data_IF_680466539134
#
_entry.id   IF_680466539134
#
_cell.length_a   1.000
_cell.length_b   1.000
_cell.length_c   1.000
_cell.angle_alpha   90.00
_cell.angle_beta   90.00
_cell.angle_gamma   90.00
#
_symmetry.space_group_name_H-M   'P 1'
#
loop_
_entity.id
_entity.type
_entity.pdbx_description
1 polymer ?
#
# COMPACT_ATOMS: atom_id res chain seq x y z
N UNK A 1 17.18 -10.85 18.67
CA UNK A 1 15.81 -10.78 18.73
C UNK A 1 14.91 -9.44 18.55
N UNK A 2 14.20 -9.21 18.35
CA UNK A 2 13.81 -8.12 18.57
C UNK A 2 12.91 -7.57 19.90
N UNK A 3 12.76 -6.20 20.66
CA UNK A 3 12.16 -6.49 21.60
C UNK A 3 11.23 -5.14 21.62
N UNK A 4 9.89 -5.62 21.55
CA UNK A 4 8.74 -4.24 21.89
C UNK A 4 9.42 -2.75 23.01
N UNK A 5 9.41 -2.02 22.48
CA UNK A 5 9.92 -1.07 23.73
C UNK A 5 8.74 -0.06 23.69
N UNK A 6 8.45 0.74 24.63
CA UNK A 6 7.48 1.51 25.21
C UNK A 6 7.42 2.61 24.12
N UNK A 7 6.53 3.53 23.78
CA UNK A 7 6.41 4.51 23.02
C UNK A 7 5.50 3.78 21.55
N UNK A 8 5.67 5.13 20.70
CA UNK A 8 5.28 5.05 19.23
C UNK A 8 6.28 3.84 18.39
N UNK A 9 5.81 3.14 17.37
CA UNK A 9 6.26 2.79 16.42
C UNK A 9 7.20 3.89 15.38
N UNK A 10 7.80 3.57 13.97
CA UNK A 10 7.84 4.71 13.01
C UNK A 10 6.57 4.69 11.84
N UNK A 11 6.06 3.14 12.19
CA UNK A 11 4.65 3.00 11.06
C UNK A 11 3.82 4.04 11.27
N UNK A 12 3.55 4.63 10.15
CA UNK A 12 2.51 5.55 10.12
C UNK A 12 1.26 5.17 9.02
N UNK A 13 -0.25 5.03 9.52
CA UNK A 13 -0.89 4.79 8.54
C UNK A 13 -2.08 6.12 7.80
N UNK A 14 -1.93 5.76 6.51
CA UNK A 14 -3.15 7.26 6.05
C UNK A 14 -4.20 6.39 4.88
N UNK A 15 -4.69 7.19 4.54
CA UNK A 15 -5.66 6.95 3.49
C UNK A 15 -5.29 8.09 2.18
N UNK A 16 -5.33 7.57 1.18
CA UNK A 16 -4.69 8.28 0.06
C UNK A 16 -6.05 8.04 -1.32
N UNK A 17 -6.42 9.27 -1.87
CA UNK A 17 -7.80 8.86 -2.58
C UNK A 17 -7.26 9.13 -3.68
N UNK A 18 -7.82 8.20 -4.93
CA UNK A 18 -7.30 7.92 -6.32
C UNK A 18 -8.45 8.20 -6.88
N UNK A 19 -8.00 8.38 -8.45
CA UNK A 19 -9.17 7.71 -9.56
C UNK A 19 -8.01 6.77 -10.64
N UNK A 20 -8.46 5.46 -10.39
CA UNK A 20 -8.38 4.84 -11.48
C UNK A 20 -9.21 3.84 -12.19
N UNK A 21 -8.75 3.61 -13.62
CA UNK A 21 -9.67 2.67 -14.41
C UNK A 21 -11.27 3.41 -14.19
N UNK A 22 -10.93 4.88 -14.31
CA UNK A 22 -12.24 5.56 -14.36
C UNK A 22 -13.21 5.30 -13.28
N UNK A 23 -12.41 5.13 -12.05
CA UNK A 23 -13.09 4.68 -10.77
C UNK A 23 -12.24 5.35 -9.69
N UNK A 24 -13.08 6.07 -8.62
CA UNK A 24 -12.40 6.16 -7.37
C UNK A 24 -12.46 5.45 -6.30
N UNK A 25 -11.24 5.55 -5.59
CA UNK A 25 -10.89 4.93 -4.76
C UNK A 25 -10.28 5.59 -3.60
N UNK A 26 -10.85 5.07 -2.08
CA UNK A 26 -10.09 5.44 -0.46
C UNK A 26 -9.50 4.43 -0.65
N UNK A 27 -7.59 4.61 -0.86
CA UNK A 27 -6.87 3.41 -0.43
C UNK A 27 -5.81 3.76 0.91
N UNK A 28 -6.19 2.72 1.47
CA UNK A 28 -5.69 2.71 2.64
C UNK A 28 -4.05 2.19 2.72
N UNK A 29 -2.79 2.78 2.82
CA UNK A 29 -1.82 2.46 3.15
C UNK A 29 -0.83 2.72 4.48
N UNK A 30 0.15 1.91 5.02
CA UNK A 30 1.16 2.09 5.88
C UNK A 30 2.67 2.36 5.37
N UNK A 31 3.68 3.32 5.80
CA UNK A 31 4.76 3.58 5.38
C UNK A 31 5.84 3.85 6.68
N UNK A 32 7.20 3.48 6.28
CA UNK A 32 7.75 3.64 7.11
C UNK A 32 9.19 3.52 6.48
N UNK A 33 10.39 4.63 7.36
CA UNK A 33 11.54 4.87 6.56
C UNK A 33 11.83 5.67 6.15
N UNK A 34 12.83 6.24 5.08
CA UNK A 34 13.50 7.41 4.02
C UNK A 34 14.25 6.58 3.12
N UNK A 35 14.13 7.12 2.37
CA UNK A 35 15.47 7.13 1.15
C UNK A 35 14.40 6.07 -0.16
N UNK A 36 14.78 5.25 -0.67
CA UNK A 36 14.63 4.68 -2.16
C UNK A 36 13.01 4.05 -2.18
N UNK A 37 12.33 4.78 -2.87
CA UNK A 37 10.62 4.24 -2.40
C UNK A 37 10.58 2.64 -2.66
N UNK A 38 9.94 1.67 -1.49
CA UNK A 38 9.98 0.19 -2.05
C UNK A 38 8.54 0.31 -1.78
N UNK A 39 7.38 -0.04 -2.97
CA UNK A 39 6.08 -0.44 -2.78
C UNK A 39 5.79 -2.25 -2.63
N UNK A 40 5.18 -2.16 -1.48
CA UNK A 40 4.98 -3.78 -1.39
C UNK A 40 3.63 -4.15 -1.71
N UNK A 41 3.61 -4.88 -2.55
CA UNK A 41 2.22 -5.70 -3.08
C UNK A 41 1.95 -6.49 -2.48
N UNK A 42 1.00 -7.10 -1.48
CA UNK A 42 0.17 -8.03 -0.90
C UNK A 42 -0.16 -9.18 -1.89
N UNK A 43 -0.40 -10.91 -1.40
CA UNK A 43 -1.09 -11.59 -1.90
C UNK A 43 -2.69 -11.44 -2.00
N UNK A 44 -3.03 -11.89 -2.90
CA UNK A 44 -4.96 -12.45 -2.87
C UNK A 44 -4.85 -12.78 -1.39
N UNK A 45 -5.99 -12.32 -0.84
CA UNK A 45 -6.87 -12.41 0.47
C UNK A 45 -5.98 -12.05 2.05
N UNK A 46 -5.34 -11.13 2.03
CA UNK A 46 -4.21 -10.46 2.57
C UNK A 46 -4.19 -9.07 2.62
N UNK A 47 -3.23 -8.10 2.95
CA UNK A 47 -3.46 -6.79 3.09
C UNK A 47 -1.95 -6.72 3.26
N UNK A 48 -1.74 -4.93 4.09
CA UNK A 48 -0.44 -4.76 3.99
C UNK A 48 0.12 -5.09 5.84
N UNK A 49 -1.22 -5.61 6.62
CA UNK A 49 -0.12 -6.53 7.55
C UNK A 49 0.95 -7.76 7.35
N UNK A 50 0.89 -7.98 6.01
CA UNK A 50 1.97 -8.89 5.69
C UNK A 50 3.37 -8.45 5.14
N UNK A 51 3.63 -7.39 5.36
CA UNK A 51 4.93 -6.61 5.26
C UNK A 51 5.21 -5.98 6.47
N UNK A 52 4.75 -6.26 7.80
CA UNK A 52 5.03 -5.68 9.11
C UNK A 52 6.25 -5.91 9.28
N UNK A 53 6.51 -6.95 8.89
CA UNK A 53 8.22 -7.18 9.83
C UNK A 53 9.15 -6.27 8.40
N UNK A 54 8.86 -5.95 7.59
CA UNK A 54 9.74 -5.13 6.61
C UNK A 54 9.70 -3.60 6.83
N UNK A 55 8.30 -3.27 7.35
CA UNK A 55 8.21 -1.85 7.88
C UNK A 55 8.76 -1.38 8.95
N UNK A 56 8.81 -3.05 9.71
CA UNK A 56 9.80 -2.32 11.40
C UNK A 56 11.39 -2.92 11.50
N UNK A 57 12.09 -3.04 10.07
CA UNK A 57 13.69 -3.33 9.90
C UNK A 57 13.87 -2.53 9.51
N UNK A 58 14.93 -1.88 10.70
CA UNK A 58 15.41 -0.98 10.79
C UNK A 58 16.44 -0.72 9.60
N UNK A 59 17.34 -2.22 8.93
CA UNK A 59 17.92 -1.86 8.17
C UNK A 59 17.44 -2.11 6.34
N UNK A 60 15.96 -2.26 6.50
CA UNK A 60 15.26 -1.58 5.63
C UNK A 60 14.74 -0.34 5.24
N UNK A 61 14.15 0.12 6.65
CA UNK A 61 13.61 1.79 6.58
C UNK A 61 14.85 2.65 6.73
N UNK A 62 16.41 2.24 6.85
CA UNK A 62 17.18 3.43 7.23
C UNK A 62 17.37 3.81 5.43
N UNK A 63 17.24 2.55 4.84
CA UNK A 63 17.43 3.49 3.48
C UNK A 63 16.73 2.55 2.52
N UNK A 64 15.33 2.66 2.87
CA UNK A 64 14.19 2.85 2.28
C UNK A 64 12.64 3.20 3.00
N UNK A 65 11.90 3.77 1.93
CA UNK A 65 10.65 4.28 2.40
C UNK A 65 9.88 3.31 2.23
N UNK A 66 9.68 2.24 2.91
CA UNK A 66 8.77 1.07 2.55
C UNK A 66 7.40 1.08 2.45
N UNK A 67 6.22 1.09 1.68
CA UNK A 67 4.96 1.55 1.46
C UNK A 67 4.25 0.47 1.16
N UNK A 68 3.32 0.01 2.20
CA UNK A 68 2.35 -1.42 1.45
C UNK A 68 0.99 -1.04 1.67
N UNK A 69 0.15 -1.28 1.07
CA UNK A 69 -0.92 -0.85 1.06
C UNK A 69 -1.90 -1.57 0.51
N UNK A 70 -2.91 -1.38 0.72
CA UNK A 70 -4.24 -2.53 0.85
C UNK A 70 -4.49 -2.29 -0.53
N UNK A 71 -4.81 -3.35 -1.34
CA UNK A 71 -5.89 -3.35 -2.23
C UNK A 71 -7.49 -2.77 -1.98
N UNK A 72 -7.95 -2.49 -3.25
CA UNK A 72 -9.54 -2.25 -2.70
C UNK A 72 -10.16 -3.50 -2.97
N UNK A 73 -11.19 -3.22 -1.77
CA UNK A 73 -11.65 -4.70 -1.07
C UNK A 73 -11.07 -5.29 -0.34
N UNK A 74 -10.12 -4.99 0.33
CA UNK A 74 -9.10 -5.43 1.25
C UNK A 74 -8.11 -4.71 2.36
N UNK A 75 -8.77 -5.36 3.26
CA UNK A 75 -8.20 -4.69 4.22
C UNK A 75 -8.62 -3.35 4.90
N UNK A 76 -8.24 -2.40 4.77
CA UNK A 76 -8.75 -0.87 5.40
C UNK A 76 -9.25 -0.19 4.36
N UNK A 77 -9.26 -0.56 2.92
CA UNK A 77 -9.52 0.26 2.02
C UNK A 77 -10.79 0.03 1.68
N UNK A 78 -11.24 1.11 1.07
CA UNK A 78 -12.94 0.95 0.60
C UNK A 78 -12.71 0.69 -0.59
N UNK A 79 -13.77 -0.38 -0.64
CA UNK A 79 -14.50 -0.66 -2.24
C UNK A 79 -15.20 0.79 -2.49
N UNK A 80 -15.22 0.83 -3.97
CA UNK A 80 -16.02 1.62 -4.59
C UNK A 80 -17.57 2.12 -4.03
N UNK A 81 -17.84 3.35 -4.34
CA UNK A 81 -19.14 3.86 -4.01
C UNK A 81 -20.09 2.73 -4.93
N UNK A 82 -21.08 2.36 -4.41
CA UNK A 82 -22.15 1.61 -5.39
C UNK A 82 -21.77 -0.17 -5.51
N UNK A 83 -20.38 -0.42 -4.78
CA UNK A 83 -19.29 -1.78 -5.45
C UNK A 83 -20.42 -2.96 -5.33
N UNK A 84 -21.59 -2.67 -4.90
CA UNK A 84 -22.51 -4.27 -4.69
C UNK A 84 -23.19 -4.03 -6.28
N UNK A 85 -23.24 -3.12 -6.73
CA UNK A 85 -23.98 -2.64 -8.59
C UNK A 85 -22.91 -2.98 -9.35
N UNK A 86 -21.26 -3.41 -8.90
CA UNK A 86 -20.24 -3.25 -10.22
C UNK A 86 -19.99 -5.10 -9.57
N UNK A 87 -18.98 -5.24 -10.87
CA UNK A 87 -18.31 -6.44 -11.02
C UNK A 87 -17.04 -6.21 -10.61
N UNK A 88 -16.21 -6.70 -9.66
CA UNK A 88 -14.88 -6.19 -9.38
C UNK A 88 -14.35 -7.73 -10.41
N UNK A 89 -13.39 -6.60 -11.19
CA UNK A 89 -12.43 -7.87 -11.88
C UNK A 89 -10.86 -7.38 -12.13
N UNK A 90 -10.25 -7.92 -11.80
CA UNK A 90 -8.49 -7.80 -11.34
C UNK A 90 -8.02 -8.32 -12.53
N UNK A 91 -8.23 -7.49 -13.68
CA UNK A 91 -7.09 -7.84 -14.62
C UNK A 91 -5.71 -7.68 -14.78
N UNK A 92 -4.55 -7.84 -15.34
CA UNK A 92 -3.17 -7.45 -15.27
C UNK A 92 -3.51 -5.89 -15.77
N UNK A 93 -3.97 -5.38 -16.54
CA UNK A 93 -3.88 -3.91 -16.92
C UNK A 93 -4.84 -3.32 -15.91
N UNK A 94 -5.92 -3.77 -15.53
CA UNK A 94 -6.31 -2.52 -14.09
C UNK A 94 -5.66 -2.70 -12.92
N UNK A 95 -4.75 -3.64 -12.23
CA UNK A 95 -3.79 -3.79 -11.57
C UNK A 95 -2.53 -2.90 -11.67
N UNK A 96 -2.09 -3.27 -13.29
CA UNK A 96 -1.11 -2.36 -12.88
C UNK A 96 -1.39 -0.83 -13.03
N UNK A 97 -2.60 -0.97 -13.87
CA UNK A 97 -3.46 0.78 -13.88
C UNK A 97 -3.10 1.58 -12.35
N UNK A 98 -3.95 0.55 -11.60
CA UNK A 98 -3.85 0.55 -10.03
C UNK A 98 -2.72 0.95 -9.18
N UNK A 99 -1.70 0.45 -9.64
CA UNK A 99 -0.43 0.27 -8.14
C UNK A 99 0.22 2.05 -9.52
N UNK A 100 0.44 1.73 -10.50
CA UNK A 100 1.02 3.38 -10.91
C UNK A 100 -0.07 4.42 -10.63
N UNK A 101 -1.09 4.53 -11.02
CA UNK A 101 -2.24 5.82 -10.12
C UNK A 101 -1.33 5.97 -8.67
N UNK A 102 -1.77 4.37 -8.04
CA UNK A 102 -1.17 4.65 -6.47
C UNK A 102 -0.02 5.69 -5.97
N UNK A 103 0.77 5.08 -6.72
CA UNK A 103 2.51 6.04 -6.25
C UNK A 103 2.47 6.84 -7.14
N UNK A 104 1.67 7.39 -8.17
CA UNK A 104 1.65 8.96 -8.64
C UNK A 104 1.12 9.93 -7.67
N UNK A 105 0.00 9.33 -7.22
CA UNK A 105 -0.94 10.22 -6.38
C UNK A 105 0.12 10.32 -4.68
N UNK A 106 0.78 9.60 -4.22
CA UNK A 106 1.91 9.70 -3.62
C UNK A 106 3.23 10.88 -3.83
N UNK A 107 2.45 11.29 -5.00
CA UNK A 107 4.20 11.97 -5.56
C UNK A 107 5.52 11.28 -6.17
N UNK A 108 5.27 9.73 -6.09
CA UNK A 108 6.80 8.90 -6.17
C UNK A 108 6.94 8.61 -7.25
N UNK A 109 8.17 8.87 -7.81
CA UNK A 109 8.78 8.13 -8.88
C UNK A 109 9.90 7.23 -9.05
N UNK A 110 10.07 6.18 -10.20
CA UNK A 110 10.28 5.17 -10.08
C UNK A 110 10.80 4.38 -8.76
N UNK A 111 9.76 4.05 -8.19
CA UNK A 111 9.67 3.26 -6.81
C UNK A 111 10.05 1.34 -7.46
N UNK A 112 11.27 0.80 -6.86
CA UNK A 112 11.38 -0.35 -6.45
C UNK A 112 10.09 -0.86 -5.97
N UNK A 113 9.05 -2.08 -6.66
CA UNK A 113 7.94 -2.72 -6.88
C UNK A 113 8.45 -4.58 -5.93
N UNK A 114 7.90 -4.96 -4.90
CA UNK A 114 8.27 -6.27 -4.59
C UNK A 114 6.50 -6.67 -4.39
N UNK A 115 6.58 -7.87 -4.65
CA UNK A 115 5.57 -8.81 -4.16
C UNK A 115 5.46 -10.00 -3.80
#
# INVERSE_FOLDING_TARGET
MSQLKSGHEEIVGRYVNITSNGIDYRIFYEEAGEGVPLICLHTAGTDSRQFRHVLNDPDVTSKCRVIAFDMPYHGRSNPPDEWWLKKYMLTTDTYLNLIHDFWQALGIERPIVMG
#
